data_IF_053219108470
#
_entry.id   IF_053219108470
#
_cell.length_a   1.000
_cell.length_b   1.000
_cell.length_c   1.000
_cell.angle_alpha   90.00
_cell.angle_beta   90.00
_cell.angle_gamma   90.00
#
_symmetry.space_group_name_H-M   'P 1'
#
loop_
_entity.id
_entity.type
_entity.pdbx_description
1 polymer ?
#
# COMPACT_ATOMS: atom_id res chain seq x y z
N UNK A 1 -9.16 9.60 9.21
CA UNK A 1 -9.61 10.52 8.82
C UNK A 1 -10.77 10.68 10.10
N UNK A 2 -10.98 11.50 11.36
CA UNK A 2 -12.28 11.46 12.05
C UNK A 2 -13.49 13.02 11.58
N UNK A 3 -14.22 12.45 10.83
CA UNK A 3 -15.06 13.76 10.37
C UNK A 3 -16.14 13.52 11.38
N UNK A 4 -16.34 14.46 12.16
CA UNK A 4 -17.75 14.62 13.02
C UNK A 4 -18.65 14.97 12.04
N UNK A 5 -19.92 14.34 11.86
CA UNK A 5 -20.88 15.17 11.21
C UNK A 5 -22.37 15.25 11.89
N UNK A 6 -22.54 16.59 11.95
CA UNK A 6 -24.21 16.64 12.92
C UNK A 6 -24.63 17.37 12.30
N UNK A 7 -26.12 16.87 12.02
CA UNK A 7 -27.34 17.89 11.46
C UNK A 7 -28.10 17.94 12.59
N UNK A 8 -28.78 19.49 12.49
CA UNK A 8 -29.61 19.72 13.61
C UNK A 8 -30.69 20.53 12.57
N UNK A 9 -31.79 19.87 13.31
CA UNK A 9 -32.67 20.34 12.94
C UNK A 9 -33.31 21.93 13.78
N UNK A 10 -33.66 22.65 12.88
CA UNK A 10 -34.01 24.65 13.48
C UNK A 10 -35.12 25.06 12.95
N UNK A 11 -36.44 24.54 13.42
CA UNK A 11 -37.45 25.14 12.90
C UNK A 11 -38.10 24.12 11.42
N UNK A 12 -37.86 25.23 10.75
CA UNK A 12 -38.52 24.79 9.13
C UNK A 12 -36.98 24.55 8.04
N UNK A 13 -35.41 24.48 8.75
CA UNK A 13 -34.05 24.95 8.49
C UNK A 13 -33.24 23.52 9.17
N UNK A 14 -32.23 22.92 8.54
CA UNK A 14 -31.54 22.30 9.53
C UNK A 14 -30.21 22.50 9.33
N UNK A 15 -29.66 22.65 10.39
CA UNK A 15 -28.45 23.09 10.23
C UNK A 15 -27.32 21.94 10.29
N UNK A 16 -26.20 22.19 9.27
CA UNK A 16 -25.27 21.08 9.00
C UNK A 16 -24.00 21.59 9.75
N UNK A 17 -23.20 20.48 10.77
CA UNK A 17 -22.19 21.21 11.43
C UNK A 17 -21.30 19.83 10.99
N UNK A 18 -20.34 20.02 10.20
CA UNK A 18 -19.16 19.35 10.09
C UNK A 18 -17.87 20.06 10.57
N UNK A 19 -16.97 18.94 11.28
CA UNK A 19 -15.87 18.86 12.32
C UNK A 19 -15.15 18.07 11.24
N UNK A 20 -13.15 18.86 11.32
CA UNK A 20 -12.68 17.84 10.67
C UNK A 20 -11.49 18.61 10.76
N UNK A 21 -10.25 18.37 11.31
CA UNK A 21 -8.74 18.72 11.13
C UNK A 21 -8.59 19.79 11.40
N UNK A 22 -9.01 20.49 12.26
CA UNK A 22 -8.35 22.27 13.45
C UNK A 22 -10.18 22.85 12.47
N UNK A 23 -10.73 22.60 11.99
CA UNK A 23 -12.06 23.52 11.03
C UNK A 23 -13.47 23.02 11.50
N UNK A 24 -13.81 23.80 11.83
CA UNK A 24 -15.76 23.68 11.80
C UNK A 24 -15.93 24.18 10.96
N UNK A 25 -17.18 23.21 9.85
CA UNK A 25 -18.07 24.48 9.04
C UNK A 25 -19.16 24.15 9.35
N UNK A 26 -20.06 25.42 9.14
CA UNK A 26 -21.49 25.42 9.83
C UNK A 26 -22.09 25.88 8.58
N UNK A 27 -22.97 25.06 7.73
CA UNK A 27 -24.40 25.32 6.78
C UNK A 27 -25.16 25.27 6.87
N UNK A 28 -26.12 26.13 6.03
CA UNK A 28 -27.94 26.27 6.70
C UNK A 28 -28.29 25.45 5.46
N UNK A 29 -29.60 23.99 5.28
CA UNK A 29 -30.64 23.73 4.27
C UNK A 29 -31.40 24.26 4.69
N UNK A 30 -32.72 24.22 3.34
CA UNK A 30 -34.14 24.06 4.00
C UNK A 30 -34.55 22.75 3.47
N UNK A 31 -34.11 21.71 3.01
CA UNK A 31 -34.60 20.17 2.89
C UNK A 31 -33.46 19.55 2.62
N UNK A 32 -33.93 18.07 2.40
CA UNK A 32 -32.93 17.14 2.62
C UNK A 32 -31.92 17.30 0.89
N UNK A 33 -32.39 17.23 -0.11
CA UNK A 33 -31.62 17.64 -1.03
C UNK A 33 -30.36 18.70 -0.74
N UNK A 34 -30.79 20.07 -0.29
CA UNK A 34 -29.62 20.92 0.33
C UNK A 34 -28.74 20.29 1.00
N UNK A 35 -28.89 19.65 1.97
CA UNK A 35 -28.29 18.97 2.63
C UNK A 35 -27.27 17.79 2.40
N UNK A 36 -27.86 17.03 1.03
CA UNK A 36 -26.91 15.77 0.28
C UNK A 36 -26.45 16.56 -0.34
N UNK A 37 -26.66 18.16 -1.08
CA UNK A 37 -25.66 18.59 -1.50
C UNK A 37 -24.45 19.52 -1.02
N UNK A 38 -24.57 19.48 -0.06
CA UNK A 38 -23.71 20.03 1.02
C UNK A 38 -22.15 19.26 1.51
N UNK A 39 -23.28 18.18 2.01
CA UNK A 39 -21.91 16.69 2.26
C UNK A 39 -21.59 16.32 1.03
N UNK A 40 -22.20 16.15 0.01
CA UNK A 40 -21.49 15.49 -0.94
C UNK A 40 -20.18 16.98 -1.12
N UNK A 41 -20.49 18.16 -1.81
CA UNK A 41 -19.67 19.07 -1.58
C UNK A 41 -18.38 18.63 -0.65
N UNK A 42 -19.17 19.12 0.53
CA UNK A 42 -18.02 18.60 1.57
C UNK A 42 -17.04 17.62 1.36
N UNK A 43 -17.29 16.32 0.91
CA UNK A 43 -16.89 15.19 0.82
C UNK A 43 -16.33 15.16 -0.74
N UNK A 44 -16.31 15.53 -1.72
CA UNK A 44 -15.68 16.42 -2.80
C UNK A 44 -14.62 17.05 -2.36
N UNK A 45 -14.51 17.75 -1.48
CA UNK A 45 -13.38 18.99 -1.24
C UNK A 45 -12.52 18.42 -0.53
N UNK A 46 -12.15 17.43 0.70
CA UNK A 46 -11.87 16.86 1.75
C UNK A 46 -11.16 15.74 0.47
N UNK A 47 -12.15 15.08 -0.51
CA UNK A 47 -11.65 14.17 -1.30
C UNK A 47 -10.57 14.97 -2.43
N UNK A 48 -10.87 16.34 -2.62
CA UNK A 48 -9.82 16.66 -3.96
C UNK A 48 -8.52 17.73 -3.35
N UNK A 49 -8.52 18.07 -2.13
CA UNK A 49 -7.73 18.76 -1.34
C UNK A 49 -6.32 17.34 -0.82
N UNK A 50 -7.57 16.05 -0.91
CA UNK A 50 -6.75 14.53 -1.15
C UNK A 50 -6.13 14.42 -2.49
N UNK A 51 -6.48 14.77 -3.74
CA UNK A 51 -5.87 14.56 -5.11
C UNK A 51 -4.37 15.44 -5.07
N UNK A 52 -4.52 16.96 -4.15
CA UNK A 52 -3.51 17.47 -4.31
C UNK A 52 -2.26 17.41 -3.47
N UNK A 53 -2.68 16.51 -2.32
CA UNK A 53 -1.52 16.31 -1.15
C UNK A 53 -1.27 14.50 -1.08
N UNK A 54 -2.47 14.03 -1.71
CA UNK A 54 -1.70 12.38 -1.77
C UNK A 54 -2.77 11.74 -2.72
N UNK A 55 -2.54 12.27 -3.78
CA UNK A 55 -2.81 11.23 -5.36
C UNK A 55 -2.63 9.67 -4.50
N UNK A 56 -4.01 8.92 -4.53
CA UNK A 56 -3.38 7.38 -4.54
C UNK A 56 -3.04 7.30 -5.88
N UNK A 57 -2.35 8.27 -7.04
CA UNK A 57 -1.94 7.91 -7.71
C UNK A 57 -1.06 6.49 -7.39
N UNK A 58 -0.23 5.74 -8.22
CA UNK A 58 0.29 4.84 -7.61
C UNK A 58 1.72 5.49 -7.83
N UNK A 59 2.37 5.63 -6.60
CA UNK A 59 4.27 5.90 -6.75
C UNK A 59 4.37 5.47 -7.90
N UNK A 60 5.53 6.46 -8.68
CA UNK A 60 6.30 5.93 -9.90
C UNK A 60 6.99 5.00 -9.50
N UNK A 61 6.48 3.44 -9.71
CA UNK A 61 7.57 2.59 -9.81
C UNK A 61 8.69 2.36 -10.45
N UNK A 62 10.01 2.43 -9.74
CA UNK A 62 10.89 2.53 -10.44
C UNK A 62 11.72 1.21 -10.40
N UNK A 63 11.57 0.02 -9.72
CA UNK A 63 12.01 -0.84 -10.06
C UNK A 63 11.24 -1.64 -11.01
N UNK A 64 12.41 -2.54 -11.91
CA UNK A 64 11.60 -3.03 -12.70
C UNK A 64 12.47 -4.68 -12.65
N UNK A 65 11.01 -5.35 -12.78
CA UNK A 65 12.03 -6.96 -12.79
C UNK A 65 11.48 -7.44 -11.21
N UNK A 66 10.97 -8.55 -10.80
CA UNK A 66 11.04 -9.40 -9.58
C UNK A 66 11.68 -10.80 -9.50
N UNK A 67 12.38 -10.81 -8.40
CA UNK A 67 13.45 -11.98 -8.25
C UNK A 67 13.15 -12.21 -6.41
N UNK A 68 13.26 -13.57 -6.15
CA UNK A 68 12.83 -14.42 -5.27
C UNK A 68 13.56 -15.60 -5.02
N UNK A 69 14.12 -15.98 -3.91
CA UNK A 69 15.13 -17.27 -4.50
C UNK A 69 14.89 -17.68 -3.04
N UNK A 70 14.41 -16.92 -1.99
CA UNK A 70 14.55 -17.29 -0.64
C UNK A 70 13.60 -17.26 0.43
N UNK A 71 12.60 -17.94 1.21
CA UNK A 71 11.89 -17.21 1.77
C UNK A 71 11.64 -16.16 2.48
N UNK A 72 10.35 -15.55 2.21
CA UNK A 72 10.37 -13.90 3.03
C UNK A 72 10.40 -14.18 4.29
N UNK A 73 10.35 -14.98 5.15
CA UNK A 73 10.39 -15.30 6.60
C UNK A 73 12.15 -14.71 6.63
N UNK A 74 12.81 -15.97 6.58
CA UNK A 74 14.20 -15.31 6.15
C UNK A 74 14.66 -13.88 5.73
N UNK A 75 14.28 -13.76 4.54
CA UNK A 75 14.47 -12.36 4.02
C UNK A 75 14.03 -11.17 5.32
N UNK A 76 13.08 -11.36 5.53
CA UNK A 76 12.72 -10.43 7.34
C UNK A 76 13.21 -10.88 7.99
N UNK A 77 14.41 -12.41 8.70
CA UNK A 77 14.75 -12.34 9.41
C UNK A 77 16.42 -11.79 9.26
N UNK A 78 17.41 -11.89 8.04
CA UNK A 78 18.08 -11.25 7.83
C UNK A 78 18.35 -9.55 7.95
N UNK A 79 16.88 -9.00 7.76
CA UNK A 79 16.86 -8.02 7.50
C UNK A 79 16.71 -7.40 9.07
N UNK A 80 16.25 -8.05 9.68
CA UNK A 80 15.77 -7.78 11.19
C UNK A 80 17.00 -8.14 11.81
N UNK A 81 18.44 -9.19 11.93
CA UNK A 81 19.78 -9.27 12.26
C UNK A 81 20.58 -8.21 11.69
N UNK A 82 20.93 -7.43 10.58
CA UNK A 82 21.51 -6.57 9.87
C UNK A 82 20.88 -5.01 10.91
N UNK A 83 19.99 -4.82 11.02
CA UNK A 83 19.43 -3.50 11.78
C UNK A 83 19.67 -3.66 13.03
N UNK A 84 19.40 -4.88 13.55
CA UNK A 84 20.06 -5.22 15.46
C UNK A 84 21.33 -4.98 15.20
N UNK A 85 21.94 -4.98 14.97
CA UNK A 85 23.59 -5.26 14.85
C UNK A 85 23.96 -4.07 14.57
N UNK A 86 23.71 -3.03 13.70
CA UNK A 86 23.60 -2.07 13.45
C UNK A 86 25.39 -1.85 12.66
N UNK A 87 25.26 -2.70 11.68
CA UNK A 87 27.09 -3.10 11.12
C UNK A 87 27.10 -1.79 10.11
N UNK A 88 28.91 -1.02 10.60
CA UNK A 88 29.27 0.43 9.77
C UNK A 88 29.14 -0.60 7.81
N UNK A 89 29.30 -1.73 7.88
CA UNK A 89 29.07 -2.34 6.35
C UNK A 89 28.46 -3.83 6.60
N UNK A 90 27.11 -3.32 5.74
CA UNK A 90 25.79 -4.47 5.68
C UNK A 90 26.32 -5.74 5.09
N UNK A 91 27.49 -5.50 4.28
CA UNK A 91 27.90 -6.65 3.13
C UNK A 91 28.59 -7.80 5.05
N UNK A 92 29.45 -6.78 5.18
CA UNK A 92 30.18 -8.22 6.24
C UNK A 92 29.27 -8.27 7.62
N UNK A 93 28.07 -7.75 7.46
CA UNK A 93 26.85 -8.36 8.91
C UNK A 93 26.35 -9.20 8.11
N UNK A 94 26.15 -9.10 6.81
CA UNK A 94 25.24 -10.21 6.06
C UNK A 94 26.43 -11.63 6.28
N UNK A 95 27.30 -11.82 5.90
CA UNK A 95 28.41 -12.78 6.10
C UNK A 95 28.55 -13.12 7.59
N UNK A 96 28.59 -12.63 8.25
CA UNK A 96 28.67 -13.14 9.62
C UNK A 96 27.22 -13.79 10.39
N UNK A 97 25.89 -13.08 9.13
CA UNK A 97 24.98 -13.72 9.27
C UNK A 97 24.40 -15.09 8.66
N UNK A 98 25.37 -15.55 7.63
CA UNK A 98 25.35 -16.52 6.88
C UNK A 98 26.14 -17.40 7.64
N UNK A 99 27.72 -17.43 8.62
CA UNK A 99 28.63 -17.99 8.75
C UNK A 99 27.62 -19.00 10.15
N UNK A 100 27.10 -17.75 11.03
CA UNK A 100 26.18 -18.20 12.57
C UNK A 100 25.49 -19.15 11.77
N UNK A 101 24.63 -19.02 10.81
CA UNK A 101 23.48 -19.71 10.68
C UNK A 101 24.03 -21.44 9.76
N UNK A 102 25.41 -20.95 9.51
CA UNK A 102 25.80 -22.13 8.66
C UNK A 102 25.39 -22.37 7.85
N UNK A 103 25.21 -21.02 6.98
CA UNK A 103 24.66 -20.89 5.43
C UNK A 103 25.86 -20.62 4.68
N UNK A 104 25.91 -21.33 3.14
CA UNK A 104 26.78 -20.60 2.43
C UNK A 104 26.47 -19.11 2.12
N UNK A 105 28.15 -18.44 2.16
CA UNK A 105 28.44 -16.85 1.63
C UNK A 105 27.58 -17.26 0.66
N UNK A 106 28.24 -18.07 -0.51
CA UNK A 106 27.34 -17.99 -1.36
C UNK A 106 26.19 -17.36 -1.79
N UNK A 107 25.25 -17.36 -0.86
CA UNK A 107 23.64 -16.92 -0.90
C UNK A 107 23.39 -15.44 -0.83
N UNK A 108 24.45 -14.97 -0.26
CA UNK A 108 24.84 -13.09 -0.84
C UNK A 108 24.25 -12.89 -2.08
N UNK A 109 24.48 -13.83 -3.30
CA UNK A 109 24.20 -13.96 -5.03
C UNK A 109 23.01 -13.67 -5.02
N UNK A 110 22.12 -13.72 -3.97
CA UNK A 110 20.49 -14.48 -3.89
C UNK A 110 19.43 -13.33 -3.24
N UNK A 111 20.48 -13.30 -1.98
CA UNK A 111 19.77 -12.34 -0.86
C UNK A 111 19.89 -11.14 -1.50
N UNK A 112 21.00 -10.29 -1.86
CA UNK A 112 21.58 -9.12 -2.52
C UNK A 112 20.27 -8.56 -3.33
N UNK A 113 20.48 -9.48 -3.94
CA UNK A 113 18.91 -8.91 -5.36
C UNK A 113 17.71 -8.81 -4.84
N UNK A 114 18.18 -9.81 -4.57
CA UNK A 114 15.94 -9.68 -3.75
C UNK A 114 15.98 -8.71 -2.96
N UNK A 115 16.70 -8.49 -1.98
CA UNK A 115 16.79 -7.06 -1.43
C UNK A 115 16.70 -5.52 -2.03
N UNK A 116 17.38 -5.60 -3.27
CA UNK A 116 17.77 -4.57 -4.12
C UNK A 116 16.67 -4.84 -4.97
N UNK A 117 15.62 -5.70 -5.27
CA UNK A 117 14.28 -5.75 -5.77
C UNK A 117 13.13 -5.08 -5.32
N UNK A 118 13.75 -4.84 -4.10
CA UNK A 118 12.38 -4.22 -2.87
C UNK A 118 13.07 -3.46 -2.55
N UNK A 119 13.88 -2.86 -3.04
CA UNK A 119 14.88 -1.05 -2.97
C UNK A 119 14.91 -1.32 -1.13
N UNK A 120 15.64 -2.22 -0.82
CA UNK A 120 16.10 -2.53 0.47
C UNK A 120 17.71 -2.42 0.39
N UNK A 121 18.21 -2.75 -0.57
CA UNK A 121 19.77 -2.50 -0.35
C UNK A 121 19.79 -1.21 -1.99
N UNK A 122 21.27 -0.71 -1.74
CA UNK A 122 21.64 0.04 -2.54
C UNK A 122 22.79 0.68 -2.33
N UNK A 123 23.82 0.26 -3.48
CA UNK A 123 25.29 0.78 -3.79
C UNK A 123 26.08 0.20 -2.25
N UNK A 124 25.59 -1.53 -1.61
CA UNK A 124 26.11 -1.73 -0.96
C UNK A 124 25.83 -1.64 0.69
N UNK A 125 24.69 -0.69 0.76
CA UNK A 125 23.97 -0.73 1.79
C UNK A 125 22.85 -0.62 1.73
N UNK A 126 22.47 -0.83 2.93
CA UNK A 126 20.78 -0.94 4.07
C UNK A 126 19.76 0.71 3.54
N UNK A 127 19.05 0.98 2.83
CA UNK A 127 18.19 1.95 2.93
C UNK A 127 17.59 2.67 4.07
N UNK A 128 16.88 3.51 4.27
CA UNK A 128 16.09 3.91 5.47
C UNK A 128 14.69 3.06 5.33
N UNK A 129 13.98 2.79 4.29
CA UNK A 129 13.05 1.79 4.43
C UNK A 129 13.34 0.28 4.96
N UNK A 130 14.61 -0.10 4.69
CA UNK A 130 15.39 -1.52 5.05
C UNK A 130 15.35 -0.99 6.44
N UNK A 131 15.45 0.04 7.07
CA UNK A 131 15.96 0.39 8.91
C UNK A 131 14.71 0.13 9.10
N UNK A 132 13.97 0.54 9.15
CA UNK A 132 12.25 0.89 9.22
C UNK A 132 11.61 0.09 9.80
N UNK A 133 11.65 -0.68 8.32
CA UNK A 133 11.02 -2.41 8.03
C UNK A 133 11.60 -3.61 8.96
N UNK A 134 12.82 -3.30 9.21
CA UNK A 134 14.09 -4.25 10.01
C UNK A 134 13.95 -3.84 11.63
N UNK A 135 13.33 -2.78 11.68
CA UNK A 135 12.86 -2.12 13.29
C UNK A 135 11.11 -2.81 13.52
N UNK A 136 10.94 -2.49 12.57
CA UNK A 136 9.32 -3.33 12.59
C UNK A 136 9.33 -4.63 13.18
N UNK A 137 9.97 -5.56 12.51
CA UNK A 137 10.10 -6.59 12.65
C UNK A 137 10.67 -7.30 14.07
N UNK A 138 11.82 -6.77 14.28
CA UNK A 138 12.09 -6.61 15.73
C UNK A 138 11.43 -6.62 16.85
N UNK A 139 10.59 -5.34 16.64
CA UNK A 139 9.45 -4.73 18.03
C UNK A 139 8.19 -5.78 17.30
N UNK A 140 7.58 -6.53 16.72
CA UNK A 140 6.60 -7.34 16.42
C UNK A 140 5.32 -7.08 15.99
N UNK A 141 5.43 -5.49 14.77
CA UNK A 141 4.26 -4.63 15.51
C UNK A 141 3.61 -5.15 14.05
N UNK A 142 2.45 -4.86 14.30
CA UNK A 142 1.18 -5.03 13.39
C UNK A 142 1.15 -4.56 12.54
N UNK A 143 2.05 -3.61 11.97
CA UNK A 143 2.44 -2.39 10.76
C UNK A 143 3.42 -3.42 9.88
N UNK A 144 3.54 -4.58 9.31
CA UNK A 144 4.36 -5.15 9.14
C UNK A 144 3.50 -5.34 7.46
N UNK A 145 2.48 -6.01 7.35
CA UNK A 145 1.66 -5.80 6.65
C UNK A 145 2.06 -4.32 5.73
N UNK A 146 1.63 -3.56 6.68
CA UNK A 146 1.59 -2.01 5.63
C UNK A 146 2.82 -1.43 5.49
N UNK A 147 3.72 -1.68 5.91
CA UNK A 147 5.16 -1.28 5.45
C UNK A 147 5.68 -2.35 4.13
N UNK A 148 5.24 -3.38 4.25
CA UNK A 148 5.70 -4.31 3.16
C UNK A 148 5.01 -3.92 2.07
N UNK A 149 3.54 -3.66 1.94
CA UNK A 149 2.73 -2.91 0.98
C UNK A 149 3.59 -1.78 0.46
N UNK A 150 3.79 -1.01 1.27
CA UNK A 150 4.83 0.37 0.84
C UNK A 150 5.80 -0.11 0.03
N UNK A 151 6.68 -0.79 0.29
CA UNK A 151 7.96 -1.34 -0.10
C UNK A 151 7.68 -2.02 -1.45
N UNK A 152 6.25 -3.01 -1.88
CA UNK A 152 6.21 -3.76 -2.77
C UNK A 152 6.22 -2.70 -3.71
N UNK A 153 5.30 -2.03 -3.69
CA UNK A 153 4.35 -1.30 -4.87
C UNK A 153 5.22 -0.06 -5.38
N UNK A 154 6.43 0.23 -4.85
CA UNK A 154 7.71 1.09 -5.64
C UNK A 154 8.53 -0.35 -6.62
N UNK A 155 8.22 -1.60 -6.82
CA UNK A 155 8.43 -2.26 -7.48
C UNK A 155 7.17 -2.52 -8.39
N UNK A 156 7.88 -2.29 -9.78
CA UNK A 156 6.39 -2.27 -10.92
C UNK A 156 5.81 -3.56 -11.15
N UNK A 157 6.44 -4.79 -11.71
CA UNK A 157 6.11 -6.15 -10.97
C UNK A 157 5.38 -6.42 -9.92
N UNK A 158 5.66 -6.33 -8.77
CA UNK A 158 4.87 -6.63 -7.82
C UNK A 158 3.98 -5.53 -7.88
N UNK A 159 3.71 -4.60 -7.85
CA UNK A 159 2.44 -3.55 -8.15
C UNK A 159 1.66 -3.69 -9.06
N UNK A 160 1.97 -4.73 -10.20
CA UNK A 160 1.01 -4.97 -11.21
C UNK A 160 -0.05 -6.32 -10.83
N UNK A 161 1.35 -7.30 -10.26
CA UNK A 161 0.37 -8.38 -8.91
C UNK A 161 -1.18 -8.22 -8.31
N UNK A 162 -0.27 -6.89 -7.21
CA UNK A 162 -0.78 -6.33 -6.27
C UNK A 162 -1.96 -5.88 -6.70
N UNK A 163 -2.22 -4.98 -7.86
CA UNK A 163 -3.31 -4.28 -8.43
C UNK A 163 -4.66 -5.53 -9.12
N UNK A 164 -3.72 -6.36 -9.90
CA UNK A 164 -4.49 -7.68 -10.32
C UNK A 164 -5.28 -8.43 -9.04
N UNK A 165 -4.66 -8.24 -7.97
CA UNK A 165 -5.35 -9.20 -6.56
C UNK A 165 -6.17 -8.44 -6.75
N UNK A 166 -5.65 -7.00 -6.06
CA UNK A 166 -7.05 -5.97 -5.87
C UNK A 166 -8.11 -5.86 -6.44
N UNK A 167 -8.17 -6.02 -8.02
CA UNK A 167 -9.03 -6.71 -8.87
C UNK A 167 -10.18 -7.68 -9.12
N UNK A 168 -9.70 -8.90 -8.02
CA UNK A 168 -10.15 -10.06 -7.80
C UNK A 168 -9.68 -11.48 -8.09
N UNK A 169 -8.69 -11.16 -9.18
CA UNK A 169 -7.77 -11.99 -9.77
C UNK A 169 -7.14 -13.17 -8.67
N UNK A 170 -7.55 -14.23 -9.14
CA UNK A 170 -6.45 -15.09 -7.84
C UNK A 170 -5.03 -14.89 -7.72
N UNK A 171 -4.71 -15.40 -7.21
CA UNK A 171 -2.98 -15.48 -7.08
C UNK A 171 -2.09 -16.33 -7.94
N UNK A 172 -2.39 -17.07 -8.07
CA UNK A 172 -1.73 -18.24 -8.83
C UNK A 172 -2.01 -17.33 -10.79
N UNK A 173 -2.99 -16.64 -10.50
CA UNK A 173 -3.39 -15.97 -12.03
C UNK A 173 -2.67 -14.61 -11.90
N UNK A 174 -2.84 -14.20 -10.73
CA UNK A 174 -1.61 -12.37 -10.58
C UNK A 174 -0.28 -12.78 -10.80
N UNK A 175 0.20 -14.13 -10.17
CA UNK A 175 1.88 -14.13 -10.52
C UNK A 175 2.47 -14.59 -11.79
N UNK A 176 1.59 -14.79 -12.43
CA UNK A 176 1.65 -15.11 -14.24
C UNK A 176 2.47 -14.01 -14.50
N UNK A 177 2.28 -12.55 -14.28
CA UNK A 177 2.58 -11.56 -14.96
C UNK A 177 4.33 -11.56 -14.19
N UNK A 178 4.48 -12.08 -13.67
CA UNK A 178 6.03 -11.76 -13.00
C UNK A 178 7.08 -13.08 -13.49
N UNK A 179 6.78 -13.84 -15.18
CA UNK A 179 7.05 -14.54 -15.23
C UNK A 179 8.22 -15.66 -14.84
N UNK A 180 7.71 -15.84 -13.08
CA UNK A 180 8.24 -16.66 -12.55
C UNK A 180 8.32 -18.05 -13.03
N UNK A 181 9.26 -19.10 -13.28
CA UNK A 181 9.04 -20.38 -13.88
C UNK A 181 9.38 -21.76 -12.48
N UNK A 182 10.03 -21.36 -11.37
CA UNK A 182 10.78 -22.02 -10.82
C UNK A 182 9.22 -21.86 -8.96
N UNK A 183 9.20 -23.45 -8.97
CA UNK A 183 8.54 -23.39 -7.96
C UNK A 183 8.26 -22.42 -6.25
N UNK A 184 9.93 -22.89 -5.96
CA UNK A 184 9.81 -21.62 -4.83
C UNK A 184 9.76 -20.44 -5.05
N UNK A 185 10.23 -19.69 -6.40
CA UNK A 185 9.93 -18.64 -6.32
C UNK A 185 8.66 -18.28 -6.22
N UNK A 186 7.78 -19.08 -7.11
CA UNK A 186 6.45 -18.66 -7.10
C UNK A 186 6.16 -18.93 -5.73
N UNK A 187 6.04 -19.93 -4.75
CA UNK A 187 5.75 -20.22 -3.39
C UNK A 187 6.06 -18.86 -2.97
N UNK A 188 7.28 -18.35 -2.28
CA UNK A 188 8.06 -17.53 -2.00
C UNK A 188 7.33 -15.43 -2.42
N UNK A 189 7.01 -15.81 -3.51
CA UNK A 189 5.78 -15.01 -3.78
C UNK A 189 4.67 -14.34 -3.53
N UNK A 190 4.04 -16.20 -3.93
CA UNK A 190 2.80 -15.78 -3.21
C UNK A 190 2.86 -15.36 -1.73
N UNK A 191 3.94 -16.23 -0.58
CA UNK A 191 3.57 -15.88 0.91
C UNK A 191 3.77 -14.33 1.05
N UNK A 192 4.66 -13.71 -0.32
CA UNK A 192 5.13 -12.13 0.12
C UNK A 192 3.77 -11.75 -0.08
N UNK A 193 2.76 -11.71 -0.86
CA UNK A 193 1.98 -11.10 -1.49
C UNK A 193 0.71 -11.46 -0.34
N UNK A 194 0.08 -12.74 0.45
CA UNK A 194 -0.39 -13.18 1.38
C UNK A 194 -0.33 -11.96 2.52
N UNK A 195 1.26 -11.68 2.78
CA UNK A 195 1.37 -11.09 3.83
C UNK A 195 0.86 -9.52 3.42
N UNK A 196 0.82 -9.30 2.22
CA UNK A 196 0.74 -7.50 1.76
C UNK A 196 -0.82 -8.02 2.11
N UNK A 197 -1.64 -8.60 1.77
CA UNK A 197 -2.96 -9.11 1.11
C UNK A 197 -3.92 -8.66 2.94
N UNK A 198 -2.87 -8.56 3.95
CA UNK A 198 -2.84 -8.30 5.05
C UNK A 198 -3.55 -6.71 5.38
N UNK A 199 -2.65 -6.23 4.56
CA UNK A 199 -2.50 -4.70 5.28
C UNK A 199 -4.12 -4.09 4.88
N UNK A 200 -3.78 -2.78 5.92
CA UNK A 200 -5.16 -2.07 5.17
C UNK A 200 -4.81 -0.94 4.01
N UNK A 201 -3.97 -0.81 3.35
CA UNK A 201 -4.01 -0.22 2.19
C UNK A 201 -4.09 -1.22 1.17
N UNK A 202 -3.91 -2.16 1.44
CA UNK A 202 -3.97 -3.56 0.09
C UNK A 202 -5.97 -3.84 0.06
N UNK A 203 -6.32 -3.58 1.92
CA UNK A 203 -8.18 -3.50 2.07
C UNK A 203 -8.46 -2.41 1.43
N UNK A 204 -7.96 -1.19 1.28
CA UNK A 204 -8.68 -0.06 1.02
C UNK A 204 -8.58 -0.29 -0.85
N UNK A 205 -7.39 -0.52 -1.60
CA UNK A 205 -7.40 -0.98 -2.36
C UNK A 205 -8.39 -1.59 -3.56
N UNK A 206 -8.47 -2.56 -2.80
CA UNK A 206 -9.27 -3.83 -3.07
C UNK A 206 -11.11 -2.89 -2.95
N UNK A 207 -11.62 -2.65 -2.06
CA UNK A 207 -12.44 -1.57 -1.99
C UNK A 207 -12.69 -1.00 -3.03
N UNK A 208 -12.38 -0.33 -3.36
CA UNK A 208 -12.34 0.88 -4.25
C UNK A 208 -12.24 0.23 -5.48
N UNK A 209 -11.47 -0.34 -6.29
CA UNK A 209 -11.94 -1.93 -7.59
C UNK A 209 -13.29 -2.00 -7.39
N UNK A 210 -13.44 -2.81 -6.39
CA UNK A 210 -14.49 -3.47 -6.18
C UNK A 210 -16.06 -2.68 -6.50
N UNK A 211 -16.30 -1.34 -6.07
CA UNK A 211 -16.93 -0.19 -6.40
C UNK A 211 -16.36 0.15 -7.75
N UNK A 212 -15.45 0.49 -8.13
CA UNK A 212 -15.18 1.00 -9.44
C UNK A 212 -15.77 -0.28 -10.44
N UNK A 213 -15.74 -1.41 -10.57
CA UNK A 213 -16.35 -2.24 -10.92
C UNK A 213 -17.57 -2.46 -10.90
N UNK A 214 -18.23 -2.55 -9.79
CA UNK A 214 -19.49 -2.30 -9.64
C UNK A 214 -20.06 -1.48 -10.47
N UNK A 215 -19.77 -0.01 -10.32
CA UNK A 215 -20.30 1.10 -10.72
C UNK A 215 -20.10 0.54 -12.27
N UNK A 216 -18.98 0.24 -13.16
CA UNK A 216 -18.67 -0.26 -14.30
C UNK A 216 -19.69 -1.24 -14.77
N UNK A 217 -19.95 -2.16 -14.57
CA UNK A 217 -21.45 -3.16 -14.80
C UNK A 217 -22.35 -3.22 -14.50
N UNK A 218 -22.61 -2.21 -13.55
CA UNK A 218 -24.34 -1.43 -13.71
C UNK A 218 -24.99 -0.02 -14.79
N UNK A 219 -23.84 -0.23 -15.27
CA UNK A 219 -23.82 0.95 -16.57
C UNK A 219 -24.10 2.51 -15.59
N UNK A 220 -23.93 2.56 -14.46
CA UNK A 220 -24.04 3.73 -13.51
C UNK A 220 -22.89 4.90 -14.04
N UNK A 221 -21.90 4.53 -14.40
CA UNK A 221 -20.97 5.61 -14.98
C UNK A 221 -21.09 6.35 -16.09
N UNK A 222 -21.98 5.32 -16.80
CA UNK A 222 -22.80 6.11 -18.41
C UNK A 222 -24.00 7.20 -17.75
N UNK A 223 -24.53 7.49 -16.98
CA UNK A 223 -25.39 7.93 -16.38
C UNK A 223 -25.17 9.48 -15.34
N UNK A 224 -23.64 9.28 -14.74
CA UNK A 224 -23.03 10.39 -14.38
C UNK A 224 -22.50 11.44 -15.53
N UNK A 225 -23.57 12.01 -15.66
CA UNK A 225 -22.92 13.16 -16.68
C UNK A 225 -21.81 14.12 -16.04
N UNK A 226 -20.98 14.25 -16.29
CA UNK A 226 -19.52 15.04 -16.06
C UNK A 226 -20.82 16.82 -15.98
N UNK A 227 -20.63 17.32 -14.51
CA UNK A 227 -21.12 18.15 -14.58
C UNK A 227 -20.47 19.59 -15.42
N UNK A 228 -21.14 20.24 -15.66
CA UNK A 228 -20.52 21.42 -17.42
C UNK A 228 -20.26 22.40 -15.97
N UNK A 229 -18.98 22.38 -15.87
CA UNK A 229 -18.27 23.32 -15.19
C UNK A 229 -18.59 24.09 -15.81
N UNK A 230 -19.27 25.25 -15.17
CA UNK A 230 -19.89 26.92 -15.52
C UNK A 230 -18.98 27.57 -15.28
N UNK A 231 -18.00 27.85 -16.47
CA UNK A 231 -17.10 29.19 -16.37
C UNK A 231 -17.56 30.33 -16.03
#
# INVERSE_FOLDING_TARGET
>A
MDLSIRIIQDGDEYQVIIEGEGSTRISRARNIDEIINILSNEIKDALTTRNSTETLEPSNCTLRGWYIRLPVTRLLDILAYLVKNNYEDPMKGLMDYLDSHGLSRSNYRVIVPTLSALGLWRQGSLTEEARELGKAIIEGGPELPSLLYKIAIKNCALREAIERLADGVPTDEAIRVLGLTRRDEINYTSNLLEIIMGSDEFKCLRYVRGIKNYLRSGNCLNDIEPVKGFF
#
